data_IF_290613896738
#
_entry.id   IF_290613896738
#
_cell.length_a   1.000
_cell.length_b   1.000
_cell.length_c   1.000
_cell.angle_alpha   90.00
_cell.angle_beta   90.00
_cell.angle_gamma   90.00
#
_symmetry.space_group_name_H-M   'P 1'
#
loop_
_entity.id
_entity.type
_entity.pdbx_description
1 polymer ?
#
# COMPACT_ATOMS: atom_id res chain seq x y z
N UNK A 1 -10.83 60.23 -22.07
CA UNK A 1 -11.26 59.22 -21.44
C UNK A 1 -10.35 57.95 -21.24
N UNK A 2 -10.28 57.81 -19.62
CA UNK A 2 -8.81 57.03 -19.64
C UNK A 2 -9.35 55.11 -19.32
N UNK A 3 -8.84 54.89 -19.98
CA UNK A 3 -9.29 53.55 -19.83
C UNK A 3 -7.95 53.00 -18.70
N UNK A 4 -8.77 52.78 -17.41
CA UNK A 4 -7.79 51.96 -16.61
C UNK A 4 -7.87 50.57 -16.81
N UNK A 5 -6.65 49.77 -18.09
CA UNK A 5 -6.43 48.51 -17.59
C UNK A 5 -5.61 48.55 -16.60
N UNK A 6 -6.32 47.73 -15.87
CA UNK A 6 -6.12 46.72 -14.67
C UNK A 6 -5.67 45.07 -14.71
N UNK A 7 -4.41 44.70 -15.21
CA UNK A 7 -4.28 43.61 -15.36
C UNK A 7 -3.77 43.27 -13.87
N UNK A 8 -5.17 42.28 -13.68
CA UNK A 8 -5.07 41.83 -12.45
C UNK A 8 -4.25 40.41 -12.43
N UNK A 9 -3.07 39.90 -11.72
CA UNK A 9 -2.33 39.05 -12.07
C UNK A 9 -2.82 37.70 -12.43
N UNK A 10 -2.44 37.17 -13.54
CA UNK A 10 -2.30 36.16 -13.95
C UNK A 10 -1.60 34.57 -12.82
N UNK A 11 -1.02 35.40 -12.08
CA UNK A 11 -0.46 34.92 -10.88
C UNK A 11 -0.56 33.40 -9.67
N UNK A 12 -2.62 33.33 -9.75
CA UNK A 12 -2.78 32.49 -8.49
C UNK A 12 -3.33 31.43 -9.49
N UNK A 13 -3.25 30.84 -10.07
CA UNK A 13 -3.21 29.53 -10.99
C UNK A 13 -2.25 28.32 -11.01
N UNK A 14 -0.53 28.90 -10.24
CA UNK A 14 0.02 27.96 -10.26
C UNK A 14 0.26 26.84 -9.01
N UNK A 15 -0.60 27.37 -8.00
CA UNK A 15 -0.60 26.82 -6.68
C UNK A 15 -1.43 25.42 -6.35
N UNK A 16 -2.34 24.71 -7.70
CA UNK A 16 -3.12 24.04 -7.33
C UNK A 16 -2.45 22.40 -7.96
N UNK A 17 -1.15 22.56 -8.61
CA UNK A 17 -0.47 20.87 -8.46
C UNK A 17 -0.09 20.68 -6.91
N UNK A 18 -1.06 20.45 -6.06
CA UNK A 18 -0.92 19.69 -4.81
C UNK A 18 -0.97 18.14 -5.22
N UNK A 19 0.60 17.89 -5.45
CA UNK A 19 0.86 16.27 -5.82
C UNK A 19 0.15 15.57 -4.73
N UNK A 20 -0.97 14.76 -5.53
CA UNK A 20 -1.81 13.93 -4.99
C UNK A 20 -0.52 12.40 -5.47
N UNK A 21 0.30 12.11 -5.45
CA UNK A 21 1.26 11.32 -4.85
C UNK A 21 0.96 10.54 -4.86
N UNK A 22 0.62 9.19 -5.29
CA UNK A 22 0.28 7.72 -5.24
C UNK A 22 1.17 7.47 -4.14
N UNK A 23 0.82 6.54 -2.90
CA UNK A 23 2.13 5.69 -2.59
C UNK A 23 1.98 4.45 -3.21
N UNK A 24 3.51 3.84 -3.51
CA UNK A 24 4.16 2.49 -4.06
C UNK A 24 4.12 1.49 -3.07
N UNK A 25 3.91 0.60 -3.59
CA UNK A 25 3.65 -0.95 -2.91
C UNK A 25 4.73 -1.93 -3.84
N UNK A 26 5.83 -2.82 -3.54
CA UNK A 26 6.27 -3.94 -4.34
C UNK A 26 5.62 -5.00 -4.27
N UNK A 27 4.64 -6.28 -5.14
CA UNK A 27 4.41 -7.01 -5.52
C UNK A 27 5.00 -7.89 -5.12
N UNK A 28 5.19 -9.20 -4.43
CA UNK A 28 5.31 -10.65 -4.12
C UNK A 28 4.39 -11.42 -3.78
N UNK A 29 4.80 -12.71 -4.09
CA UNK A 29 3.57 -14.19 -3.97
C UNK A 29 3.92 -15.15 -2.87
N UNK A 30 3.55 -15.74 -2.55
CA UNK A 30 3.40 -16.31 -1.76
C UNK A 30 2.17 -17.60 -1.50
N UNK A 31 2.72 -18.50 -1.23
CA UNK A 31 2.18 -19.87 -1.14
C UNK A 31 1.60 -20.62 0.38
N UNK A 32 0.85 -21.35 0.78
CA UNK A 32 0.30 -21.88 1.50
C UNK A 32 1.39 -22.23 2.74
N UNK A 33 2.59 -22.09 2.84
CA UNK A 33 3.66 -22.87 3.12
C UNK A 33 4.66 -21.62 3.65
N UNK A 34 4.42 -20.33 3.31
CA UNK A 34 4.81 -19.16 3.21
C UNK A 34 5.99 -18.96 2.54
N UNK A 35 6.36 -19.79 1.46
CA UNK A 35 7.34 -19.83 0.48
C UNK A 35 7.10 -18.41 -0.24
N UNK A 36 7.99 -17.52 -0.56
CA UNK A 36 7.87 -16.13 -1.24
C UNK A 36 8.67 -16.31 -2.05
N UNK A 37 8.16 -15.20 -3.22
CA UNK A 37 9.59 -14.42 -4.21
C UNK A 37 8.90 -13.11 -4.81
N UNK A 38 9.37 -12.11 -5.07
CA UNK A 38 9.50 -10.47 -5.47
C UNK A 38 8.83 -11.27 -6.68
N UNK A 39 8.08 -10.15 -7.31
CA UNK A 39 7.28 -10.57 -8.66
C UNK A 39 8.38 -9.75 -9.14
N UNK A 40 8.94 -10.19 -10.45
CA UNK A 40 9.62 -8.93 -11.53
C UNK A 40 9.90 -9.52 -12.52
N UNK A 41 9.22 -8.44 -13.60
CA UNK A 41 8.98 -8.22 -15.00
C UNK A 41 10.43 -7.50 -15.47
N UNK A 42 11.27 -8.10 -16.52
CA UNK A 42 12.02 -7.61 -17.13
C UNK A 42 13.10 -6.92 -16.24
N UNK A 43 13.61 -8.00 -15.19
CA UNK A 43 14.45 -7.87 -14.50
C UNK A 43 14.60 -6.39 -13.27
N UNK A 44 13.08 -5.98 -14.00
CA UNK A 44 12.85 -5.03 -12.45
C UNK A 44 11.09 -5.38 -11.81
N UNK A 45 11.66 -5.01 -10.13
CA UNK A 45 10.54 -5.08 -9.63
C UNK A 45 9.29 -4.75 -9.97
N UNK A 46 8.42 -5.39 -9.90
CA UNK A 46 6.33 -4.86 -10.12
C UNK A 46 6.41 -4.22 -8.58
N UNK A 47 5.69 -2.83 -9.57
CA UNK A 47 5.37 -1.95 -8.75
C UNK A 47 3.88 -1.67 -8.72
N UNK A 48 3.58 -0.96 -7.25
CA UNK A 48 1.60 -0.97 -7.43
C UNK A 48 1.47 0.85 -6.95
N UNK A 49 1.00 1.23 -7.22
CA UNK A 49 0.24 2.61 -7.03
C UNK A 49 -0.65 2.58 -6.10
N UNK A 50 -0.91 2.79 -4.83
CA UNK A 50 -2.35 3.25 -4.09
C UNK A 50 -1.68 3.77 -2.85
N UNK A 51 -2.51 3.14 -2.15
CA UNK A 51 -2.56 3.69 -0.62
C UNK A 51 -2.07 2.56 0.26
N UNK A 52 -1.43 2.96 1.46
CA UNK A 52 -1.91 2.45 2.62
C UNK A 52 -2.49 2.88 3.40
N UNK A 53 -3.00 1.41 4.43
CA UNK A 53 -4.27 1.68 5.42
C UNK A 53 -3.88 0.77 6.77
N UNK A 54 -4.31 1.20 7.86
CA UNK A 54 -3.95 0.91 9.03
C UNK A 54 -4.99 -0.04 9.11
N UNK A 55 -5.42 -1.67 9.42
CA UNK A 55 -6.88 -2.13 10.29
C UNK A 55 -6.46 -2.23 11.61
N UNK A 56 -7.29 -1.82 12.45
CA UNK A 56 -7.21 -2.51 14.20
C UNK A 56 -7.73 -4.47 14.00
N UNK A 57 -7.22 -5.54 14.73
CA UNK A 57 -7.03 -6.46 14.60
C UNK A 57 -8.11 -6.80 16.37
N UNK A 58 -7.02 -5.62 17.22
CA UNK A 58 -7.62 -5.77 18.57
C UNK A 58 -7.42 -4.51 19.13
N UNK A 59 -7.63 -4.21 20.14
CA UNK A 59 -7.15 -2.99 21.01
C UNK A 59 -6.07 -2.96 21.40
N UNK A 60 -5.16 -3.84 21.02
CA UNK A 60 -3.74 -3.78 21.32
C UNK A 60 -2.83 -4.00 19.60
N UNK A 61 -3.66 -4.40 18.83
CA UNK A 61 -2.89 -4.79 17.49
C UNK A 61 -3.64 -4.25 16.09
N UNK A 62 -2.56 -3.94 15.51
CA UNK A 62 -3.25 -4.00 13.66
C UNK A 62 -2.15 -4.40 13.00
N UNK A 63 -2.98 -4.24 11.64
CA UNK A 63 -1.86 -4.47 10.37
C UNK A 63 -1.78 -3.76 9.85
N UNK A 64 -0.98 -3.36 8.40
CA UNK A 64 -0.99 -2.30 6.87
C UNK A 64 -1.50 -3.52 5.90
N UNK A 65 -2.24 -2.77 5.30
CA UNK A 65 -2.78 -3.37 4.10
C UNK A 65 -2.27 -1.97 3.07
N UNK A 66 -2.86 -2.57 1.54
CA UNK A 66 -2.12 -1.68 0.60
C UNK A 66 -3.48 -2.31 -0.66
N UNK A 67 -4.00 -0.91 -0.92
CA UNK A 67 -5.28 -0.72 -1.90
C UNK A 67 -4.71 0.19 -3.37
N UNK A 68 -4.58 -0.57 -4.26
CA UNK A 68 -3.75 -0.20 -5.64
C UNK A 68 -5.37 0.85 -5.70
N UNK A 69 -4.60 1.42 -7.02
CA UNK A 69 -5.75 2.75 -7.55
C UNK A 69 -6.69 1.84 -8.57
N UNK A 70 -6.49 0.82 -8.80
CA UNK A 70 -6.80 0.33 -9.82
C UNK A 70 -7.65 -0.83 -8.96
N UNK A 71 -8.09 -1.15 -7.89
CA UNK A 71 -8.29 -1.69 -7.03
C UNK A 71 -8.55 -3.36 -6.97
N UNK A 72 -9.52 -4.32 -7.50
CA UNK A 72 -9.83 -5.62 -7.19
C UNK A 72 -8.95 -5.97 -8.88
N UNK A 73 -8.96 -5.20 -9.97
CA UNK A 73 -8.79 -5.73 -11.15
C UNK A 73 -7.03 -6.13 -10.99
N UNK A 74 -6.34 -4.75 -10.47
CA UNK A 74 -5.12 -5.50 -10.48
C UNK A 74 -4.61 -6.17 -9.09
N UNK A 75 -5.14 -6.66 -8.50
CA UNK A 75 -4.87 -7.70 -7.71
C UNK A 75 -5.08 -8.80 -8.35
N UNK A 76 -6.35 -8.88 -9.40
CA UNK A 76 -6.39 -10.07 -10.26
C UNK A 76 -4.84 -10.59 -11.38
N UNK A 77 -4.64 -9.68 -11.51
CA UNK A 77 -3.49 -9.38 -12.58
C UNK A 77 -2.65 -9.64 -12.26
N UNK A 78 -2.25 -9.08 -10.63
CA UNK A 78 -0.91 -9.85 -10.09
C UNK A 78 -0.98 -11.28 -9.21
N UNK A 79 -2.21 -11.66 -9.01
CA UNK A 79 -2.12 -13.29 -8.68
C UNK A 79 -2.46 -13.50 -10.09
N UNK A 80 -2.27 -13.47 -11.13
CA UNK A 80 -2.13 -14.38 -12.77
C UNK A 80 -0.66 -14.45 -12.07
N UNK A 81 -0.22 -13.31 -12.51
CA UNK A 81 1.16 -13.22 -12.68
C UNK A 81 2.16 -13.73 -11.57
N UNK A 82 1.85 -13.85 -10.36
CA UNK A 82 2.35 -14.97 -9.50
C UNK A 82 2.19 -16.22 -10.23
N UNK A 83 0.52 -16.94 -10.32
CA UNK A 83 0.76 -18.41 -10.89
C UNK A 83 1.52 -18.60 -11.65
N UNK A 84 1.75 -17.66 -12.66
CA UNK A 84 2.84 -17.39 -13.82
C UNK A 84 3.86 -17.87 -13.35
N UNK A 85 4.62 -16.94 -12.41
CA UNK A 85 6.13 -16.57 -12.57
C UNK A 85 6.66 -18.07 -11.57
N UNK A 86 5.96 -18.56 -11.03
CA UNK A 86 6.00 -19.14 -9.67
C UNK A 86 5.09 -20.92 -9.45
N UNK A 87 4.22 -20.30 -10.16
CA UNK A 87 3.27 -22.00 -10.33
C UNK A 87 1.98 -21.76 -9.64
N UNK A 88 1.38 -22.43 -9.86
CA UNK A 88 -0.40 -22.88 -9.22
C UNK A 88 -0.61 -22.64 -7.62
N UNK A 89 0.70 -22.98 -6.27
CA UNK A 89 0.39 -22.67 -5.41
C UNK A 89 0.72 -21.67 -4.97
N UNK A 90 1.26 -20.83 -5.41
CA UNK A 90 1.53 -19.21 -5.32
C UNK A 90 0.27 -18.38 -5.48
N UNK A 91 -0.89 -18.69 -4.53
CA UNK A 91 -2.02 -18.28 -5.04
C UNK A 91 -2.51 -16.57 -4.25
N UNK A 92 -1.40 -16.23 -3.55
CA UNK A 92 -1.79 -15.23 -2.46
C UNK A 92 -0.77 -14.00 -2.82
N UNK A 93 -1.03 -12.89 -3.83
CA UNK A 93 -0.67 -11.73 -4.32
C UNK A 93 -0.40 -10.88 -2.87
N UNK A 94 0.59 -10.67 -3.00
CA UNK A 94 1.04 -9.57 -1.32
C UNK A 94 1.80 -8.11 -1.80
N UNK A 95 1.35 -7.46 -0.20
CA UNK A 95 2.14 -5.76 -0.81
C UNK A 95 3.29 -5.98 0.01
N UNK A 96 4.90 -5.38 -0.49
CA UNK A 96 5.39 -5.38 0.04
C UNK A 96 6.19 -3.92 0.19
N UNK A 97 6.98 -3.28 1.10
CA UNK A 97 7.99 -2.53 0.99
C UNK A 97 9.25 -2.59 1.31
N UNK A 98 10.07 -2.58 -0.04
CA UNK A 98 11.30 -2.87 -0.42
C UNK A 98 12.47 -3.22 0.70
N UNK A 99 12.52 -2.20 2.04
CA UNK A 99 12.84 -2.70 3.11
C UNK A 99 12.63 -3.29 4.23
N UNK A 100 11.10 -4.14 4.07
CA UNK A 100 10.78 -5.07 5.01
C UNK A 100 10.52 -5.98 5.11
N UNK A 101 10.85 -7.10 6.21
CA UNK A 101 10.75 -8.26 5.82
C UNK A 101 9.06 -8.52 6.57
N UNK A 102 8.57 -8.29 6.57
CA UNK A 102 6.80 -7.69 7.03
C UNK A 102 5.61 -7.79 5.80
N UNK A 103 5.10 -8.60 6.22
CA UNK A 103 3.87 -9.32 5.15
C UNK A 103 2.67 -8.08 5.47
N UNK A 104 2.25 -7.89 4.30
CA UNK A 104 1.23 -6.92 4.09
C UNK A 104 0.08 -7.25 3.10
N UNK A 105 -0.95 -7.77 3.32
CA UNK A 105 -2.37 -7.63 2.05
C UNK A 105 -2.45 -7.01 1.45
N UNK A 106 -3.11 -7.70 0.11
CA UNK A 106 -3.50 -5.95 -0.75
C UNK A 106 -5.17 -6.28 -0.69
N UNK A 107 -5.95 -5.11 -0.40
CA UNK A 107 -7.33 -5.14 -0.79
C UNK A 107 -7.72 -3.88 -1.36
N UNK A 108 -8.83 -4.66 -2.24
CA UNK A 108 -9.82 -3.94 -3.27
C UNK A 108 -10.78 -2.74 -2.64
N UNK A 109 -10.36 -2.93 -1.25
CA UNK A 109 -11.19 -1.40 -0.67
C UNK A 109 -10.52 -1.48 0.92
N UNK A 110 -11.54 -0.77 1.94
CA UNK A 110 -10.99 -0.66 2.98
C UNK A 110 -11.86 -1.49 4.00
N UNK A 111 -12.85 -1.93 3.25
CA UNK A 111 -13.92 -3.17 3.82
C UNK A 111 -13.70 -4.61 3.30
N UNK A 112 -12.79 -4.63 2.09
CA UNK A 112 -12.72 -6.12 1.40
C UNK A 112 -11.08 -5.73 1.00
N UNK A 113 -10.51 -6.49 1.98
CA UNK A 113 -8.92 -7.31 2.35
C UNK A 113 -8.99 -8.95 1.67
N UNK A 114 -8.57 -9.03 0.89
CA UNK A 114 -8.03 -10.54 0.02
C UNK A 114 -7.05 -11.32 1.27
N UNK A 115 -7.20 -12.67 1.21
CA UNK A 115 -6.36 -13.40 1.92
C UNK A 115 -4.92 -13.60 1.40
N UNK A 116 -3.94 -13.69 2.65
CA UNK A 116 -2.75 -13.41 2.34
C UNK A 116 -2.28 -13.76 3.75
N UNK A 117 -1.00 -13.38 4.24
CA UNK A 117 -0.36 -13.30 5.41
C UNK A 117 0.14 -11.84 6.03
N UNK A 118 -0.55 -11.77 7.34
CA UNK A 118 0.01 -10.40 8.00
C UNK A 118 0.86 -10.28 8.86
N UNK A 119 1.58 -9.23 9.22
CA UNK A 119 2.37 -9.41 10.34
C UNK A 119 1.52 -7.76 10.84
N UNK A 120 1.06 -8.76 12.50
CA UNK A 120 0.55 -7.73 13.11
C UNK A 120 1.70 -7.01 14.21
N UNK A 121 1.11 -5.56 14.39
CA UNK A 121 2.19 -4.98 14.81
C UNK A 121 1.25 -4.63 16.49
N UNK A 122 2.10 -4.10 17.58
CA UNK A 122 1.25 -3.39 19.30
C UNK A 122 1.15 -2.39 19.02
N UNK A 123 0.44 -1.84 19.32
CA UNK A 123 -0.15 -0.13 19.68
C UNK A 123 1.14 -0.59 21.20
N UNK A 124 1.61 0.39 21.49
CA UNK A 124 2.48 0.45 22.35
C UNK A 124 1.86 1.14 23.04
N UNK A 125 0.87 0.88 24.37
CA UNK A 125 0.56 2.06 25.10
C UNK A 125 1.99 1.77 25.89
N UNK A 126 2.51 3.34 25.87
CA UNK A 126 3.28 3.31 27.23
C UNK A 126 2.51 3.67 28.72
N UNK A 127 3.06 2.55 29.36
CA UNK A 127 2.42 2.36 30.49
C UNK A 127 3.70 2.99 31.10
N UNK A 128 2.92 4.37 31.58
CA UNK A 128 3.92 5.18 32.66
C UNK A 128 4.00 4.92 33.80
N UNK A 129 4.59 4.10 34.37
CA UNK A 129 4.81 3.65 36.02
C UNK A 129 5.37 4.80 36.57
N UNK A 130 4.37 5.98 36.92
CA UNK A 130 4.61 6.76 38.18
C UNK A 130 5.73 6.05 39.44
N UNK A 131 6.85 6.35 39.42
CA UNK A 131 7.40 5.88 40.50
C UNK A 131 7.05 6.58 41.64
N UNK A 132 6.29 6.01 42.41
CA UNK A 132 6.31 6.72 44.47
C UNK A 132 7.83 6.71 44.68
N UNK A 133 8.25 8.31 44.22
CA UNK A 133 9.77 8.32 45.41
C UNK A 133 9.38 8.64 47.16
#
# INVERSE_FOLDING_TARGET
MEYKIYLLPIFTFILLENYAIADEAFAFCADNEKNWGWLIHNDDYVKVKGVWREMQTNNSTYFYYFIPNEGMDKIIEIQKDCVESFGNDFIYPQAGSKKSNDWFVFAASSYKIIDGYVTEFSKFSPVFYASKG
#
